data_IF_153244107775
#
_entry.id   IF_153244107775
#
_cell.length_a   1.000
_cell.length_b   1.000
_cell.length_c   1.000
_cell.angle_alpha   90.00
_cell.angle_beta   90.00
_cell.angle_gamma   90.00
#
_symmetry.space_group_name_H-M   'P 1'
#
loop_
_entity.id
_entity.type
_entity.pdbx_description
1 polymer ?
#
# COMPACT_ATOMS: atom_id res chain seq x y z
N UNK A 1 -21.86 21.12 -9.77
CA UNK A 1 -22.00 20.40 -10.90
C UNK A 1 -21.53 19.40 -10.78
N UNK A 2 -20.61 18.80 -10.12
CA UNK A 2 -19.86 17.36 -9.45
C UNK A 2 -20.71 16.41 -8.43
N UNK A 3 -21.58 16.84 -8.28
CA UNK A 3 -22.64 16.28 -6.97
C UNK A 3 -23.74 15.32 -7.81
N UNK A 4 -24.03 15.92 -8.95
CA UNK A 4 -25.59 15.42 -9.63
C UNK A 4 -24.89 14.32 -10.60
N UNK A 5 -23.78 14.44 -11.31
CA UNK A 5 -23.68 13.40 -12.07
C UNK A 5 -23.38 11.54 -11.56
N UNK A 6 -23.99 11.33 -10.00
CA UNK A 6 -23.21 10.39 -9.22
C UNK A 6 -24.89 9.69 -8.92
N UNK A 7 -26.11 10.61 -8.35
CA UNK A 7 -27.52 10.02 -8.84
C UNK A 7 -28.00 9.45 -9.57
N UNK A 8 -27.82 8.95 -10.50
CA UNK A 8 -28.09 8.40 -11.08
C UNK A 8 -27.85 6.21 -10.88
N UNK A 9 -29.26 6.15 -10.53
CA UNK A 9 -29.19 4.36 -10.02
C UNK A 9 -28.73 3.58 -10.89
N UNK A 10 -27.20 3.07 -11.06
CA UNK A 10 -27.10 1.57 -12.45
C UNK A 10 -28.01 0.92 -11.85
N UNK A 11 -28.55 0.38 -13.09
CA UNK A 11 -29.45 -0.79 -12.83
C UNK A 11 -28.79 -1.75 -12.98
N UNK A 12 -29.05 -2.51 -11.57
CA UNK A 12 -28.34 -3.98 -11.31
C UNK A 12 -29.30 -4.75 -12.06
N UNK A 13 -28.07 -5.36 -13.66
CA UNK A 13 -28.40 -6.01 -13.80
C UNK A 13 -28.34 -7.55 -13.08
N UNK A 14 -29.17 -7.90 -13.16
CA UNK A 14 -28.96 -9.70 -12.49
C UNK A 14 -28.62 -10.44 -13.44
N UNK A 15 -27.24 -10.98 -12.92
CA UNK A 15 -26.41 -11.83 -13.60
C UNK A 15 -26.90 -13.28 -13.59
N UNK A 16 -27.50 -13.88 -13.76
CA UNK A 16 -28.00 -15.08 -13.64
C UNK A 16 -26.52 -16.35 -13.81
N UNK A 17 -26.31 -16.57 -12.82
CA UNK A 17 -24.99 -17.85 -13.57
C UNK A 17 -25.90 -19.38 -13.76
N UNK A 18 -26.20 -19.59 -15.13
CA UNK A 18 -26.36 -21.07 -15.46
C UNK A 18 -25.17 -21.63 -15.54
N UNK A 19 -24.95 -22.64 -15.30
CA UNK A 19 -24.80 -23.86 -15.59
C UNK A 19 -23.05 -24.23 -15.96
N UNK A 20 -22.37 -24.32 -15.38
CA UNK A 20 -20.55 -24.97 -15.51
C UNK A 20 -20.96 -26.71 -15.54
N UNK A 21 -20.81 -26.97 -16.98
CA UNK A 21 -20.29 -28.22 -17.47
C UNK A 21 -19.16 -28.96 -16.61
N UNK A 22 -18.70 -30.05 -16.70
CA UNK A 22 -16.90 -30.83 -16.12
C UNK A 22 -16.49 -30.99 -17.42
N UNK A 23 -14.93 -29.84 -17.53
CA UNK A 23 -14.10 -30.41 -18.23
C UNK A 23 -13.19 -31.89 -17.95
N UNK A 24 -13.06 -32.46 -19.18
CA UNK A 24 -12.27 -33.63 -18.83
C UNK A 24 -10.94 -33.50 -18.82
N UNK A 25 -10.22 -34.26 -18.49
CA UNK A 25 -8.81 -33.93 -18.53
C UNK A 25 -7.61 -34.54 -20.32
N UNK A 26 -7.01 -33.47 -20.58
CA UNK A 26 -6.73 -33.73 -22.06
C UNK A 26 -4.99 -33.90 -21.54
N UNK A 27 -4.40 -34.79 -21.82
CA UNK A 27 -3.32 -35.35 -21.82
C UNK A 27 -2.52 -34.82 -23.20
N UNK A 28 -1.25 -33.87 -22.59
CA UNK A 28 -0.32 -33.15 -23.22
C UNK A 28 0.80 -33.71 -23.91
N UNK A 29 1.15 -34.74 -24.89
CA UNK A 29 2.01 -35.12 -24.97
C UNK A 29 3.20 -34.68 -25.85
N UNK A 30 4.14 -34.49 -25.58
CA UNK A 30 5.94 -34.11 -25.50
C UNK A 30 5.85 -32.98 -26.82
N UNK A 31 6.55 -32.33 -27.03
CA UNK A 31 7.59 -32.03 -28.00
C UNK A 31 8.78 -30.67 -28.04
N UNK A 32 9.69 -31.43 -27.79
CA UNK A 32 11.35 -30.89 -28.06
C UNK A 32 11.45 -30.18 -29.24
N UNK A 33 12.16 -28.97 -28.77
CA UNK A 33 12.78 -27.64 -29.55
C UNK A 33 13.63 -26.83 -29.09
N UNK A 34 14.97 -27.38 -29.55
CA UNK A 34 16.26 -26.78 -30.08
C UNK A 34 15.70 -25.21 -29.90
N UNK A 35 16.76 -24.59 -28.72
CA UNK A 35 17.30 -23.09 -29.35
C UNK A 35 18.25 -22.92 -28.32
N UNK A 36 19.61 -23.04 -29.99
CA UNK A 36 20.86 -22.40 -29.72
C UNK A 36 21.28 -21.48 -29.07
N UNK A 37 21.72 -21.17 -28.34
CA UNK A 37 22.32 -19.80 -27.75
C UNK A 37 23.58 -20.03 -27.58
N UNK A 38 24.34 -19.22 -28.84
CA UNK A 38 25.78 -19.36 -29.15
C UNK A 38 26.11 -18.60 -27.71
N UNK A 39 27.37 -19.09 -27.20
CA UNK A 39 28.35 -18.65 -26.36
C UNK A 39 29.29 -17.76 -27.05
N UNK A 40 28.61 -15.97 -26.28
CA UNK A 40 29.69 -15.06 -27.10
C UNK A 40 31.09 -15.49 -25.71
N UNK A 41 32.07 -16.26 -26.28
CA UNK A 41 33.40 -16.11 -25.23
C UNK A 41 34.22 -14.56 -25.09
N UNK A 42 33.89 -13.87 -24.86
CA UNK A 42 35.21 -12.65 -24.56
C UNK A 42 36.39 -12.82 -24.05
N UNK A 43 37.25 -13.09 -24.84
CA UNK A 43 38.82 -12.93 -24.52
C UNK A 43 39.12 -11.68 -23.86
N UNK A 44 39.63 -11.82 -22.75
CA UNK A 44 39.85 -10.78 -21.63
C UNK A 44 41.80 -10.73 -21.83
N UNK A 45 42.18 -9.48 -22.22
CA UNK A 45 43.63 -9.96 -22.79
C UNK A 45 44.43 -9.54 -21.12
N UNK A 46 44.67 -10.28 -20.46
CA UNK A 46 45.63 -9.99 -19.15
C UNK A 46 47.03 -9.21 -20.28
N UNK A 47 46.65 -8.53 -19.24
CA UNK A 47 48.37 -7.26 -20.01
C UNK A 47 48.74 -7.54 -18.27
N UNK A 48 50.01 -7.97 -18.07
CA UNK A 48 50.64 -8.08 -17.21
C UNK A 48 51.20 -6.94 -16.85
N UNK A 49 51.35 -5.90 -15.22
CA UNK A 49 52.03 -5.04 -15.12
C UNK A 49 52.53 -5.22 -13.66
N UNK A 50 53.89 -6.22 -13.56
CA UNK A 50 54.80 -5.83 -12.60
C UNK A 50 55.31 -4.71 -11.95
N UNK A 51 55.07 -4.12 -10.50
CA UNK A 51 55.50 -3.04 -10.05
C UNK A 51 55.15 -2.73 -8.76
N UNK A 52 55.85 -2.99 -7.43
CA UNK A 52 56.32 -2.38 -6.63
C UNK A 52 55.62 -3.02 -4.80
N UNK A 53 56.41 -4.08 -4.81
CA UNK A 53 56.46 -4.10 -3.32
C UNK A 53 56.86 -3.08 -2.53
N UNK A 54 55.67 -2.15 -1.96
CA UNK A 54 56.18 -0.60 -1.15
C UNK A 54 55.36 -1.81 0.20
N UNK A 55 56.28 -1.50 0.78
CA UNK A 55 56.58 -2.44 2.43
C UNK A 55 55.87 -1.35 3.43
N UNK A 56 55.03 -1.26 3.63
CA UNK A 56 54.34 -0.25 4.67
C UNK A 56 54.48 -0.79 6.00
N UNK A 57 55.36 -0.39 6.99
CA UNK A 57 55.02 -0.44 8.10
C UNK A 57 54.06 -0.45 8.69
N UNK A 58 53.14 -1.27 9.65
CA UNK A 58 52.15 -1.08 10.69
C UNK A 58 52.18 0.25 11.64
N UNK A 59 51.53 0.94 11.88
CA UNK A 59 51.61 1.73 13.49
C UNK A 59 49.64 1.08 13.92
N UNK A 60 49.93 -0.02 14.17
CA UNK A 60 48.69 -0.56 14.91
C UNK A 60 48.66 0.32 16.34
N UNK A 61 47.47 1.33 15.90
CA UNK A 61 46.46 2.29 17.23
C UNK A 61 45.10 1.47 16.84
N UNK A 62 45.10 1.01 17.79
CA UNK A 62 43.26 0.22 17.68
C UNK A 62 42.73 1.18 18.22
N UNK A 63 42.12 2.07 18.02
CA UNK A 63 40.81 2.63 18.24
C UNK A 63 39.76 2.18 17.37
N UNK A 64 39.24 0.81 17.84
CA UNK A 64 38.22 0.18 17.35
C UNK A 64 36.84 0.97 17.03
N UNK A 65 36.73 1.72 16.76
CA UNK A 65 35.45 2.60 16.01
C UNK A 65 35.14 2.10 14.78
N UNK A 66 34.36 1.59 14.52
CA UNK A 66 33.77 1.12 13.11
C UNK A 66 33.64 2.06 12.06
N UNK A 67 34.21 1.57 11.10
CA UNK A 67 34.26 2.35 10.26
C UNK A 67 33.19 3.32 9.10
N UNK A 68 32.86 4.59 8.91
CA UNK A 68 31.64 4.97 8.61
C UNK A 68 31.64 4.44 7.33
N UNK A 69 30.25 3.27 6.83
CA UNK A 69 29.63 2.97 5.73
C UNK A 69 29.40 4.84 5.39
N UNK A 70 29.86 4.94 4.45
CA UNK A 70 29.39 5.44 3.43
C UNK A 70 28.40 4.93 2.64
N UNK A 71 26.95 5.22 2.45
CA UNK A 71 25.91 5.28 1.74
C UNK A 71 26.16 5.70 0.36
N UNK A 72 25.78 4.75 -0.78
CA UNK A 72 25.61 4.56 -2.09
C UNK A 72 24.48 5.56 -2.62
N UNK A 73 24.46 6.32 -3.59
CA UNK A 73 23.51 6.89 -4.19
C UNK A 73 22.42 6.47 -4.38
N UNK A 74 21.15 6.19 -4.00
CA UNK A 74 20.04 5.15 -4.05
C UNK A 74 19.16 5.71 -5.53
N UNK A 75 18.98 4.35 -6.50
CA UNK A 75 18.32 5.06 -7.36
C UNK A 75 16.84 5.49 -6.77
N UNK A 76 15.84 5.82 -7.80
CA UNK A 76 14.53 6.05 -7.20
C UNK A 76 13.83 5.09 -7.52
N UNK A 77 12.67 5.22 -6.51
CA UNK A 77 11.95 3.96 -6.49
C UNK A 77 11.21 3.49 -8.03
N UNK A 78 11.24 2.31 -8.14
CA UNK A 78 10.44 1.80 -9.61
C UNK A 78 9.14 1.93 -9.48
N UNK A 79 8.56 3.22 -9.38
CA UNK A 79 6.89 3.59 -9.59
C UNK A 79 6.87 4.47 -11.08
N UNK A 80 5.41 4.59 -11.15
CA UNK A 80 4.79 5.37 -12.15
C UNK A 80 5.70 6.90 -11.33
N UNK A 81 5.05 7.05 -10.15
CA UNK A 81 5.72 8.45 -9.82
C UNK A 81 6.86 8.54 -9.30
N UNK A 82 7.99 7.47 -9.29
CA UNK A 82 9.54 7.97 -9.54
C UNK A 82 9.74 8.01 -10.72
N UNK A 83 8.73 7.17 -11.49
CA UNK A 83 9.31 7.48 -13.32
C UNK A 83 8.88 9.29 -13.69
N UNK A 84 7.54 9.42 -12.81
CA UNK A 84 7.50 11.22 -13.18
C UNK A 84 8.49 11.98 -12.64
N UNK A 85 9.06 11.59 -11.21
CA UNK A 85 9.95 12.97 -11.08
C UNK A 85 10.76 12.64 -11.71
N UNK A 86 11.81 11.55 -12.06
CA UNK A 86 12.71 11.30 -13.09
C UNK A 86 12.23 12.15 -14.47
N UNK A 87 11.23 12.50 -15.03
CA UNK A 87 10.85 13.25 -16.03
C UNK A 87 10.85 14.29 -15.83
N UNK A 88 10.07 15.02 -14.42
CA UNK A 88 10.29 16.43 -14.47
C UNK A 88 11.41 16.63 -14.00
N UNK A 89 12.92 16.19 -13.26
CA UNK A 89 13.64 16.48 -13.55
C UNK A 89 14.60 16.52 -14.35
N UNK A 90 14.90 15.85 -15.19
CA UNK A 90 15.56 15.17 -16.28
C UNK A 90 15.23 16.14 -17.26
N UNK A 91 13.80 16.18 -17.82
CA UNK A 91 13.32 16.80 -19.25
C UNK A 91 12.88 18.37 -19.09
N UNK A 92 13.17 18.79 -17.80
CA UNK A 92 13.17 20.33 -17.54
C UNK A 92 14.74 20.96 -18.20
N UNK A 93 15.64 20.43 -17.43
CA UNK A 93 16.43 20.72 -17.33
C UNK A 93 17.26 20.41 -19.03
N UNK A 94 16.94 19.59 -19.50
CA UNK A 94 17.28 19.44 -20.91
C UNK A 94 16.28 20.56 -21.95
N UNK A 95 15.03 20.77 -21.29
CA UNK A 95 14.75 21.96 -21.99
C UNK A 95 15.00 23.41 -21.94
N UNK A 96 15.66 23.44 -20.79
CA UNK A 96 16.68 24.88 -20.56
C UNK A 96 17.79 24.98 -20.88
N UNK A 97 18.72 23.73 -21.52
CA UNK A 97 20.15 23.66 -22.21
C UNK A 97 20.06 23.56 -23.76
N UNK A 98 18.97 23.34 -24.39
CA UNK A 98 18.50 23.57 -25.50
C UNK A 98 18.70 22.01 -25.89
N UNK A 99 17.64 21.35 -26.36
CA UNK A 99 17.92 19.99 -27.05
C UNK A 99 17.70 20.43 -28.56
N UNK A 100 18.04 19.37 -29.42
CA UNK A 100 17.68 19.43 -30.84
C UNK A 100 16.49 18.73 -31.10
N UNK A 101 15.97 17.94 -30.33
CA UNK A 101 14.59 17.41 -30.02
C UNK A 101 13.27 17.49 -29.03
N UNK A 102 12.83 19.14 -29.61
CA UNK A 102 12.20 19.78 -28.12
C UNK A 102 10.75 19.10 -28.28
N UNK A 103 10.74 18.67 -29.40
CA UNK A 103 9.08 18.39 -29.36
C UNK A 103 8.69 16.66 -28.87
N UNK A 104 9.60 16.07 -28.25
CA UNK A 104 9.88 15.09 -27.96
C UNK A 104 10.25 14.49 -26.77
N UNK A 105 10.36 15.81 -26.10
CA UNK A 105 10.74 16.09 -24.64
C UNK A 105 9.61 16.60 -24.56
N UNK A 106 9.06 17.08 -24.89
CA UNK A 106 7.50 17.92 -24.32
C UNK A 106 6.54 16.78 -24.83
N UNK A 107 6.12 15.76 -25.02
CA UNK A 107 5.38 14.47 -25.46
C UNK A 107 5.12 13.54 -24.20
N UNK A 108 7.09 13.56 -24.06
CA UNK A 108 7.32 12.91 -22.73
C UNK A 108 6.92 13.35 -21.38
N UNK A 109 7.25 14.37 -21.23
CA UNK A 109 6.61 15.39 -20.16
C UNK A 109 4.76 14.98 -19.72
N UNK A 110 4.40 15.55 -21.13
CA UNK A 110 2.59 15.31 -21.31
C UNK A 110 2.40 13.57 -21.36
N UNK A 111 2.92 13.07 -21.70
CA UNK A 111 2.82 11.60 -21.44
C UNK A 111 2.82 11.27 -19.80
N UNK A 112 4.01 11.71 -19.27
CA UNK A 112 3.86 11.56 -17.77
C UNK A 112 3.10 11.48 -16.84
N UNK A 113 2.87 13.01 -17.24
CA UNK A 113 1.58 13.88 -16.48
C UNK A 113 -0.13 12.89 -16.33
N UNK A 114 -0.21 12.67 -17.99
CA UNK A 114 -1.39 11.93 -18.38
C UNK A 114 -1.44 10.14 -17.41
N UNK A 115 -0.37 10.02 -17.55
CA UNK A 115 -0.18 8.58 -17.06
C UNK A 115 -0.58 8.73 -15.32
N UNK A 116 0.06 9.53 -14.52
CA UNK A 116 0.03 9.76 -13.14
C UNK A 116 -1.58 10.26 -13.02
N UNK A 117 -2.31 11.35 -13.41
CA UNK A 117 -3.59 11.68 -13.56
C UNK A 117 -4.47 9.96 -14.05
N UNK A 118 -4.37 9.13 -14.64
CA UNK A 118 -4.66 8.14 -15.08
C UNK A 118 -4.75 7.38 -13.66
N UNK A 119 -3.49 7.16 -13.43
CA UNK A 119 -3.42 6.56 -12.31
C UNK A 119 -3.98 6.60 -11.14
N UNK A 120 -3.97 8.53 -10.43
CA UNK A 120 -5.01 8.89 -9.45
C UNK A 120 -6.52 8.89 -9.67
N UNK A 121 -6.75 8.71 -10.87
CA UNK A 121 -7.86 8.92 -11.27
C UNK A 121 -8.56 7.45 -11.14
N UNK A 122 -7.78 6.25 -11.53
CA UNK A 122 -8.33 5.23 -11.37
C UNK A 122 -8.27 4.55 -10.11
N UNK A 123 -7.06 5.03 -9.29
CA UNK A 123 -7.30 4.77 -7.41
C UNK A 123 -8.52 5.29 -6.94
N UNK A 124 -7.93 6.53 -7.35
CA UNK A 124 -9.77 7.17 -6.31
C UNK A 124 -10.99 6.34 -6.73
N UNK A 125 -11.34 6.14 -8.62
CA UNK A 125 -12.17 5.61 -8.85
C UNK A 125 -12.44 4.10 -7.81
N UNK A 126 -11.73 3.34 -7.64
CA UNK A 126 -11.35 2.13 -7.78
C UNK A 126 -11.70 2.74 -5.41
N UNK A 127 -10.93 3.25 -5.27
CA UNK A 127 -11.70 4.07 -3.54
C UNK A 127 -13.06 4.03 -3.14
N UNK A 128 -14.03 4.65 -4.39
CA UNK A 128 -15.02 4.95 -4.59
C UNK A 128 -15.81 3.67 -4.87
N UNK A 129 -15.41 2.92 -5.22
CA UNK A 129 -16.03 1.59 -6.18
C UNK A 129 -15.91 0.76 -4.81
N UNK A 130 -14.81 0.35 -3.96
CA UNK A 130 -14.98 0.05 -2.95
C UNK A 130 -15.70 0.64 -1.58
N UNK A 131 -15.95 1.74 -1.45
CA UNK A 131 -16.80 2.21 -0.25
C UNK A 131 -17.96 1.99 -0.63
N UNK A 132 -18.72 2.12 -2.20
CA UNK A 132 -20.11 2.76 -2.14
C UNK A 132 -20.57 0.81 -2.49
N UNK A 133 -19.84 0.03 -3.25
CA UNK A 133 -20.57 -1.29 -3.48
C UNK A 133 -19.81 -2.14 -2.54
N UNK A 134 -18.99 -2.18 -2.15
CA UNK A 134 -18.64 -3.12 -0.98
C UNK A 134 -18.67 -2.96 0.65
N UNK A 135 -18.23 -1.77 0.83
CA UNK A 135 -18.18 -1.77 2.00
C UNK A 135 -19.74 -1.15 3.09
N UNK A 136 -20.56 -0.36 2.42
CA UNK A 136 -21.98 0.19 2.29
C UNK A 136 -22.53 -1.03 2.91
N UNK A 137 -23.02 -2.02 1.66
CA UNK A 137 -23.70 -3.34 1.73
C UNK A 137 -23.45 -3.44 2.68
N UNK A 138 -21.73 -4.18 2.99
CA UNK A 138 -21.46 -5.18 4.19
C UNK A 138 -21.66 -4.27 5.63
N UNK A 139 -21.85 -3.36 5.48
CA UNK A 139 -21.67 -2.50 6.82
C UNK A 139 -23.41 -2.71 6.83
N UNK A 140 -24.25 -2.27 5.69
CA UNK A 140 -25.63 -2.45 6.20
C UNK A 140 -26.21 -4.03 6.42
N UNK A 141 -25.28 -5.07 5.80
CA UNK A 141 -25.52 -6.70 6.65
C UNK A 141 -25.14 -6.97 7.85
N UNK A 142 -24.11 -6.51 8.61
CA UNK A 142 -23.50 -7.03 9.65
C UNK A 142 -24.60 -6.30 10.84
N UNK A 143 -25.57 -4.97 10.55
CA UNK A 143 -26.20 -4.15 11.06
C UNK A 143 -27.42 -4.85 11.31
N UNK A 144 -27.62 -5.24 9.94
CA UNK A 144 -29.42 -5.80 10.01
C UNK A 144 -29.37 -7.63 11.18
N UNK A 145 -27.86 -8.19 10.84
CA UNK A 145 -27.58 -9.52 11.71
C UNK A 145 -27.09 -8.78 13.18
N UNK A 146 -26.93 -7.84 13.33
CA UNK A 146 -26.42 -7.47 14.85
C UNK A 146 -27.77 -6.63 15.32
N UNK A 147 -28.60 -6.36 14.51
CA UNK A 147 -29.80 -5.69 15.24
C UNK A 147 -31.02 -6.55 15.37
N UNK A 148 -30.90 -7.95 14.67
CA UNK A 148 -32.01 -9.08 15.28
C UNK A 148 -31.68 -10.10 16.16
N UNK A 149 -30.21 -9.82 16.54
CA UNK A 149 -30.01 -10.21 17.58
C UNK A 149 -29.99 -9.41 18.73
N UNK A 150 -30.07 -7.99 18.51
CA UNK A 150 -30.60 -7.06 20.02
C UNK A 150 -31.89 -7.41 19.85
N UNK A 151 -32.77 -7.27 19.47
CA UNK A 151 -34.29 -7.78 19.31
C UNK A 151 -34.60 -8.58 19.84
N UNK A 152 -33.82 -9.83 19.97
CA UNK A 152 -33.76 -10.93 20.50
C UNK A 152 -34.02 -11.21 22.04
N UNK A 153 -32.46 -10.37 22.08
CA UNK A 153 -32.11 -10.42 23.34
C UNK A 153 -32.41 -9.11 24.65
N UNK A 154 -33.31 -8.53 23.77
CA UNK A 154 -34.04 -7.22 24.39
C UNK A 154 -35.31 -7.34 24.47
N UNK A 155 -36.24 -8.21 24.80
CA UNK A 155 -37.83 -8.24 24.47
C UNK A 155 -38.33 -6.58 24.55
N UNK A 156 -38.29 -5.48 23.96
CA UNK A 156 -39.36 -4.51 24.30
C UNK A 156 -38.60 -3.25 25.12
N UNK A 157 -37.15 -3.77 24.99
CA UNK A 157 -36.25 -2.75 25.76
C UNK A 157 -35.01 -2.61 24.66
N UNK A 158 -35.14 -2.35 23.45
CA UNK A 158 -34.27 -1.47 22.45
C UNK A 158 -34.87 0.08 21.90
N UNK A 159 -34.02 0.63 21.46
CA UNK A 159 -33.60 1.75 21.43
C UNK A 159 -32.88 2.14 19.75
N UNK A 160 -33.60 2.88 19.09
CA UNK A 160 -32.67 2.65 17.51
C UNK A 160 -31.81 3.81 17.74
N UNK A 161 -30.88 2.97 16.73
CA UNK A 161 -29.49 3.93 16.77
C UNK A 161 -29.40 5.30 15.57
N UNK A 162 -28.51 6.01 15.35
CA UNK A 162 -28.78 6.84 14.60
C UNK A 162 -28.35 6.51 13.05
N UNK A 163 -28.12 5.25 12.66
CA UNK A 163 -28.67 4.50 11.74
C UNK A 163 -30.27 3.84 11.28
N UNK A 164 -30.82 3.91 12.95
CA UNK A 164 -32.12 3.06 12.65
C UNK A 164 -32.57 2.08 12.54
N UNK A 165 -30.93 1.42 13.95
CA UNK A 165 -30.87 -0.12 14.07
C UNK A 165 -31.08 -0.27 15.63
N UNK A 166 -32.14 -1.03 15.76
CA UNK A 166 -32.12 -1.76 17.46
C UNK A 166 -30.92 -1.63 17.84
N UNK A 167 -30.96 -1.01 19.38
CA UNK A 167 -30.21 -1.59 20.22
C UNK A 167 -30.23 -1.98 21.74
N UNK A 168 -30.08 -2.84 22.67
CA UNK A 168 -30.69 -3.43 24.10
C UNK A 168 -30.12 -1.77 24.75
N UNK A 169 -31.09 -1.85 25.45
CA UNK A 169 -30.75 -0.99 26.64
C UNK A 169 -30.13 -1.92 27.89
N UNK A 170 -29.24 -0.70 28.43
CA UNK A 170 -28.35 -1.75 29.63
C UNK A 170 -29.42 -2.32 30.74
N UNK A 171 -28.92 -3.56 30.93
CA UNK A 171 -29.97 -3.99 32.39
C UNK A 171 -31.20 -4.93 31.86
N UNK A 172 -31.46 -4.58 30.89
CA UNK A 172 -32.30 -5.95 30.07
C UNK A 172 -32.11 -6.91 29.07
N UNK A 173 -30.67 -7.57 29.07
CA UNK A 173 -30.47 -8.00 28.29
C UNK A 173 -30.71 -9.77 29.05
N UNK A 174 -31.07 -10.91 28.09
CA UNK A 174 -31.62 -12.22 28.49
C UNK A 174 -30.97 -13.18 27.88
N UNK A 175 -29.80 -13.46 28.22
CA UNK A 175 -28.66 -14.29 27.65
C UNK A 175 -29.58 -16.08 26.98
N UNK A 176 -30.52 -16.05 27.85
CA UNK A 176 -31.57 -17.57 27.06
C UNK A 176 -32.40 -17.45 26.37
N UNK A 177 -32.58 -16.18 25.82
CA UNK A 177 -33.12 -16.10 24.79
C UNK A 177 -32.04 -16.42 23.76
N UNK A 178 -30.92 -16.52 23.23
CA UNK A 178 -30.02 -16.81 22.61
C UNK A 178 -30.23 -18.04 21.93
N UNK A 179 -30.57 -18.91 22.93
CA UNK A 179 -31.25 -20.36 22.66
C UNK A 179 -32.31 -20.80 21.66
N UNK A 180 -33.05 -19.78 21.97
CA UNK A 180 -34.44 -19.39 20.94
C UNK A 180 -34.37 -19.16 19.62
N UNK A 181 -32.77 -18.72 19.05
CA UNK A 181 -32.52 -18.27 17.61
C UNK A 181 -32.34 -19.93 16.96
N UNK A 182 -32.40 -19.71 15.76
CA UNK A 182 -32.02 -20.45 14.70
C UNK A 182 -30.25 -20.72 14.77
N UNK A 183 -30.04 -22.25 14.74
CA UNK A 183 -28.70 -22.77 14.69
C UNK A 183 -27.53 -21.81 13.84
N UNK A 184 -28.31 -21.44 12.53
CA UNK A 184 -27.77 -20.79 11.54
C UNK A 184 -27.63 -19.23 11.85
N UNK A 185 -28.69 -19.12 12.58
CA UNK A 185 -28.45 -17.44 13.19
C UNK A 185 -27.30 -17.02 14.08
N UNK A 186 -27.27 -17.96 15.12
CA UNK A 186 -26.59 -18.15 16.05
C UNK A 186 -24.75 -18.38 15.38
N UNK A 187 -24.57 -19.05 14.60
CA UNK A 187 -23.52 -18.98 13.92
C UNK A 187 -22.85 -17.87 12.98
N UNK A 188 -24.05 -17.08 12.26
CA UNK A 188 -23.76 -15.67 11.61
C UNK A 188 -23.72 -15.12 12.66
N UNK A 189 -24.05 -14.76 13.38
CA UNK A 189 -23.75 -13.44 14.85
C UNK A 189 -22.26 -13.92 15.53
N UNK A 190 -22.45 -15.35 15.62
CA UNK A 190 -20.89 -15.42 16.18
C UNK A 190 -20.06 -15.56 15.16
N UNK A 191 -19.71 -15.31 13.70
CA UNK A 191 -18.75 -15.05 12.79
C UNK A 191 -18.78 -13.51 12.65
N UNK A 192 -19.69 -12.75 13.07
CA UNK A 192 -18.70 -11.41 13.10
C UNK A 192 -17.80 -10.96 13.94
N UNK A 193 -16.80 -10.45 13.18
CA UNK A 193 -15.37 -10.55 13.45
C UNK A 193 -15.13 -9.71 14.81
N UNK A 194 -16.09 -9.11 15.14
CA UNK A 194 -16.02 -7.85 16.82
C UNK A 194 -16.56 -8.96 17.73
N UNK A 195 -16.96 -10.67 17.41
CA UNK A 195 -17.18 -11.46 18.39
C UNK A 195 -15.62 -11.89 19.03
N UNK A 196 -14.78 -12.12 17.75
CA UNK A 196 -12.93 -11.88 18.24
C UNK A 196 -12.20 -11.49 17.96
N UNK A 197 -11.88 -9.77 19.00
CA UNK A 197 -11.58 -9.02 18.65
C UNK A 197 -9.74 -9.03 18.42
N UNK A 198 -9.36 -10.46 19.04
CA UNK A 198 -7.72 -10.16 18.76
C UNK A 198 -7.42 -10.96 17.60
N UNK A 199 -8.52 -11.80 16.87
CA UNK A 199 -8.39 -12.02 15.16
C UNK A 199 -8.80 -11.17 14.17
N UNK A 200 -9.57 -10.26 14.62
CA UNK A 200 -9.43 -9.64 14.02
C UNK A 200 -8.53 -8.15 13.96
N UNK A 201 -7.87 -7.61 14.99
CA UNK A 201 -7.13 -7.10 15.42
C UNK A 201 -5.61 -7.31 14.47
N UNK A 202 -5.56 -8.55 15.08
CA UNK A 202 -4.45 -9.26 14.14
C UNK A 202 -4.21 -9.30 12.38
N UNK A 203 -5.75 -9.38 11.94
CA UNK A 203 -5.95 -8.96 10.46
C UNK A 203 -5.71 -7.57 9.90
N UNK A 204 -6.26 -6.69 11.16
CA UNK A 204 -6.04 -5.43 10.89
C UNK A 204 -4.80 -4.62 10.99
N UNK A 205 -4.24 -5.33 11.21
CA UNK A 205 -2.65 -5.17 11.91
C UNK A 205 -1.72 -5.09 11.10
N UNK A 206 -1.90 -6.63 10.43
CA UNK A 206 -1.32 -7.03 8.91
C UNK A 206 -1.53 -5.88 7.49
N UNK A 207 -2.74 -5.92 7.59
CA UNK A 207 -3.43 -4.52 6.53
C UNK A 207 -2.81 -2.88 6.99
N UNK A 208 -2.71 -2.90 8.15
CA UNK A 208 -1.83 -2.08 8.75
C UNK A 208 -0.52 -1.67 8.42
N UNK A 209 0.37 -2.86 8.20
CA UNK A 209 1.47 -2.68 7.86
C UNK A 209 1.81 -2.86 6.44
N UNK A 210 1.14 -3.50 5.53
CA UNK A 210 1.06 -3.31 4.39
C UNK A 210 1.08 -1.98 3.75
N UNK A 211 -0.31 -1.40 4.26
CA UNK A 211 -0.44 0.47 4.18
C UNK A 211 0.91 1.24 4.52
N UNK A 212 1.40 0.92 5.13
CA UNK A 212 2.50 1.28 6.40
C UNK A 212 3.93 1.25 5.53
N UNK A 213 4.42 0.29 4.72
CA UNK A 213 4.91 -0.32 4.14
C UNK A 213 5.13 0.65 2.85
N UNK A 214 3.56 1.52 2.15
CA UNK A 214 4.22 2.08 1.36
C UNK A 214 4.09 3.59 1.88
N UNK A 215 3.50 4.01 2.92
CA UNK A 215 3.53 5.15 3.51
C UNK A 215 5.04 5.37 3.85
N UNK A 216 5.47 5.03 4.44
CA UNK A 216 6.91 5.08 4.35
C UNK A 216 7.97 5.42 3.42
N UNK A 217 7.88 4.68 2.46
CA UNK A 217 8.40 4.92 0.82
C UNK A 217 7.84 6.33 0.45
N UNK A 218 6.76 6.62 0.96
CA UNK A 218 6.05 8.01 0.62
C UNK A 218 6.72 9.26 1.04
N UNK A 219 7.13 8.55 2.39
CA UNK A 219 7.29 9.94 3.43
C UNK A 219 9.02 9.93 3.00
N UNK A 220 9.60 8.86 3.38
CA UNK A 220 11.21 9.07 2.49
C UNK A 220 11.29 9.63 1.55
N UNK A 221 10.73 9.32 0.41
CA UNK A 221 10.87 10.01 -0.76
C UNK A 221 10.28 11.35 -0.59
N UNK A 222 9.34 11.74 0.12
CA UNK A 222 9.20 13.20 0.33
C UNK A 222 10.28 14.05 0.79
N UNK A 223 10.61 13.30 1.87
CA UNK A 223 11.85 13.99 2.73
C UNK A 223 13.41 14.22 2.38
N UNK A 224 13.44 13.00 1.10
CA UNK A 224 15.01 13.14 0.18
C UNK A 224 14.64 14.32 -0.91
N UNK A 225 13.43 14.12 -1.18
CA UNK A 225 13.45 15.28 -2.62
C UNK A 225 13.15 16.50 -2.02
N UNK A 226 12.00 16.85 -1.00
CA UNK A 226 11.52 18.18 -1.05
C UNK A 226 11.95 18.53 0.62
N UNK A 227 12.32 18.12 1.37
CA UNK A 227 13.63 18.56 2.50
C UNK A 227 14.85 18.83 2.51
N UNK A 228 15.34 17.44 2.18
CA UNK A 228 16.86 17.27 1.75
C UNK A 228 17.31 17.99 0.60
N UNK A 229 16.81 17.86 -0.14
CA UNK A 229 17.71 18.25 -1.66
C UNK A 229 18.01 19.83 -1.56
N UNK A 230 18.94 20.70 -1.71
CA UNK A 230 19.04 21.54 -1.78
C UNK A 230 18.05 22.36 -2.82
N UNK A 231 17.72 23.20 -2.52
CA UNK A 231 17.05 24.46 -3.55
C UNK A 231 18.13 24.86 -4.22
N UNK A 232 17.59 24.98 -5.56
CA UNK A 232 19.22 25.84 -6.67
C UNK A 232 18.40 26.58 -7.38
N UNK A 233 18.95 27.71 -7.42
CA UNK A 233 18.07 29.23 -8.53
C UNK A 233 18.18 28.77 -10.17
N UNK A 234 18.90 28.54 -10.40
CA UNK A 234 19.41 27.58 -12.09
C UNK A 234 19.04 26.24 -12.17
N UNK A 235 18.58 26.29 -13.69
CA UNK A 235 18.32 24.63 -13.68
C UNK A 235 19.53 24.13 -14.25
N UNK A 236 20.48 24.43 -14.50
CA UNK A 236 21.80 23.77 -14.96
C UNK A 236 22.48 23.17 -13.95
N UNK A 237 21.98 23.44 -12.32
CA UNK A 237 22.51 23.26 -11.42
C UNK A 237 22.21 21.77 -10.75
N UNK A 238 20.58 21.54 -10.94
CA UNK A 238 19.74 20.23 -10.93
C UNK A 238 20.52 18.92 -10.86
N UNK A 239 21.37 19.10 -11.95
CA UNK A 239 22.00 17.55 -12.36
C UNK A 239 23.43 17.39 -11.89
N UNK A 240 24.30 16.55 -11.92
CA UNK A 240 25.19 16.27 -11.98
C UNK A 240 25.93 14.69 -12.45
N UNK A 241 26.80 14.95 -13.29
CA UNK A 241 27.32 13.68 -13.85
C UNK A 241 27.79 12.78 -12.18
N UNK A 242 27.56 11.24 -12.17
CA UNK A 242 27.83 10.91 -11.24
C UNK A 242 29.21 10.34 -11.86
N UNK A 243 29.83 9.45 -10.88
CA UNK A 243 30.96 8.77 -10.61
C UNK A 243 30.85 7.42 -12.04
N UNK A 244 30.01 6.87 -12.33
CA UNK A 244 29.91 6.28 -13.16
C UNK A 244 29.47 6.90 -14.60
N UNK A 245 30.11 6.18 -15.74
CA UNK A 245 29.79 6.89 -17.11
C UNK A 245 28.67 7.00 -17.55
N UNK A 246 27.49 6.59 -16.94
CA UNK A 246 26.24 6.93 -17.26
C UNK A 246 25.14 7.42 -16.00
N UNK A 247 25.75 7.47 -15.17
CA UNK A 247 24.74 7.75 -13.50
C UNK A 247 24.71 9.45 -13.87
N UNK A 248 23.33 9.82 -13.47
CA UNK A 248 22.92 11.20 -13.01
C UNK A 248 22.63 11.55 -11.93
N UNK A 249 23.24 12.21 -10.86
CA UNK A 249 22.94 12.55 -9.62
C UNK A 249 21.70 14.11 -9.44
N UNK A 250 21.08 13.91 -8.76
CA UNK A 250 20.16 15.17 -8.08
C UNK A 250 21.37 15.60 -7.12
N UNK A 251 21.51 16.65 -7.61
CA UNK A 251 22.21 17.85 -6.83
C UNK A 251 21.34 18.80 -6.15
N UNK A 252 20.44 19.61 -6.94
CA UNK A 252 19.57 20.89 -6.44
C UNK A 252 17.92 20.20 -6.83
N UNK A 253 17.29 20.60 -6.18
CA UNK A 253 16.08 20.68 -7.17
C UNK A 253 15.62 22.67 -7.26
N UNK A 254 14.94 23.03 -8.28
CA UNK A 254 14.05 24.35 -7.72
C UNK A 254 12.84 24.21 -7.02
N UNK A 255 12.64 25.34 -6.20
CA UNK A 255 11.37 25.79 -5.65
C UNK A 255 9.65 25.36 -6.50
N UNK A 256 9.88 25.47 -7.93
CA UNK A 256 8.89 25.21 -8.75
C UNK A 256 8.30 23.47 -9.05
N UNK A 257 10.19 23.04 -9.02
CA UNK A 257 10.01 21.14 -9.23
C UNK A 257 9.62 20.30 -8.18
N UNK A 258 9.98 21.00 -6.73
CA UNK A 258 9.56 21.05 -5.48
C UNK A 258 8.05 20.87 -4.85
N UNK A 259 7.45 22.17 -5.66
CA UNK A 259 6.00 22.12 -5.38
C UNK A 259 5.27 21.58 -6.21
N UNK A 260 6.26 21.15 -7.40
CA UNK A 260 5.19 20.21 -8.50
C UNK A 260 5.04 18.70 -7.74
N UNK A 261 6.20 18.49 -7.61
CA UNK A 261 6.61 16.77 -6.80
C UNK A 261 5.41 16.85 -5.67
N UNK A 262 5.47 17.75 -4.84
CA UNK A 262 4.78 18.07 -3.68
C UNK A 262 3.23 18.00 -3.65
N UNK A 263 2.54 18.39 -4.49
CA UNK A 263 1.75 19.20 -4.58
C UNK A 263 0.59 17.92 -5.67
N UNK A 264 1.34 17.97 -6.57
CA UNK A 264 0.42 16.47 -7.29
C UNK A 264 1.48 14.96 -7.55
N UNK A 265 2.26 14.80 -6.94
CA UNK A 265 2.80 13.36 -6.50
C UNK A 265 2.65 12.83 -5.19
N UNK A 266 3.65 13.74 -4.33
CA UNK A 266 3.46 12.89 -2.97
C UNK A 266 2.20 13.25 -2.26
N UNK A 267 1.54 14.46 -2.37
CA UNK A 267 0.11 14.70 -1.39
C UNK A 267 -0.98 13.95 -1.94
N UNK A 268 -1.48 13.86 -3.38
CA UNK A 268 -2.61 12.77 -3.55
C UNK A 268 -2.14 10.89 -3.09
N UNK A 269 -0.99 10.69 -3.05
CA UNK A 269 -0.10 9.42 -3.22
C UNK A 269 -0.49 9.33 -1.54
N UNK A 270 -0.21 9.99 -0.84
CA UNK A 270 -0.29 10.24 0.85
C UNK A 270 -1.60 9.81 0.87
N UNK A 271 -2.51 10.93 0.37
CA UNK A 271 -3.99 11.12 1.04
C UNK A 271 -4.80 9.89 0.83
N UNK A 272 -4.52 8.92 -0.84
CA UNK A 272 -4.98 7.79 -1.40
C UNK A 272 -4.41 7.13 -0.07
N UNK A 273 -4.01 6.53 -0.21
CA UNK A 273 -3.07 5.76 1.03
C UNK A 273 -3.40 5.46 2.40
N UNK A 274 -3.38 7.08 2.75
CA UNK A 274 -4.58 7.22 3.88
C UNK A 274 -6.33 6.81 4.22
N UNK A 275 -6.41 7.07 2.79
CA UNK A 275 -8.11 6.83 2.83
C UNK A 275 -8.19 4.80 2.24
N UNK A 276 -7.20 4.59 1.66
CA UNK A 276 -7.53 3.44 1.52
C UNK A 276 -7.47 2.29 2.88
N UNK A 277 -5.98 2.97 4.04
CA UNK A 277 -6.13 2.33 4.91
C UNK A 277 -7.27 2.46 5.98
N UNK A 278 -7.78 3.55 6.10
CA UNK A 278 -9.01 3.72 6.79
C UNK A 278 -10.49 3.00 6.31
N UNK A 279 -10.86 2.67 4.83
CA UNK A 279 -11.56 1.92 4.26
C UNK A 279 -11.47 0.74 4.36
N UNK A 280 -10.30 0.19 3.95
CA UNK A 280 -9.91 -0.93 4.44
C UNK A 280 -10.02 -1.90 5.98
N UNK A 281 -9.84 -0.99 6.98
CA UNK A 281 -10.05 -1.24 8.49
C UNK A 281 -12.11 -1.47 8.64
N UNK A 282 -12.52 -0.67 7.70
CA UNK A 282 -13.64 -0.56 8.17
C UNK A 282 -14.46 -1.58 7.20
N UNK A 283 -14.14 -1.93 5.98
CA UNK A 283 -14.33 -2.92 5.25
C UNK A 283 -14.46 -4.45 5.71
N UNK A 284 -13.27 -4.42 6.33
CA UNK A 284 -12.62 -6.19 7.28
C UNK A 284 -13.40 -6.23 8.27
N UNK A 285 -13.62 -4.90 9.12
CA UNK A 285 -14.83 -5.37 10.48
C UNK A 285 -16.15 -5.22 10.09
N UNK A 286 -16.63 -4.73 8.59
CA UNK A 286 -17.57 -5.17 8.37
C UNK A 286 -18.66 -6.31 7.19
N UNK A 287 -17.17 -7.25 6.91
CA UNK A 287 -17.51 -8.98 6.35
C UNK A 287 -17.80 -9.54 7.84
N UNK A 288 -18.74 -10.28 7.16
CA UNK A 288 -19.34 -11.30 7.79
C UNK A 288 -18.45 -12.70 7.26
N UNK A 289 -18.26 -13.72 8.86
CA UNK A 289 -17.75 -14.98 8.18
C UNK A 289 -15.97 -14.45 8.47
N UNK A 290 -15.33 -15.03 9.21
CA UNK A 290 -13.86 -14.58 9.64
C UNK A 290 -13.12 -14.93 8.29
N UNK A 291 -13.22 -16.23 7.67
CA UNK A 291 -12.64 -16.72 6.39
C UNK A 291 -12.69 -15.44 5.01
N UNK A 292 -13.77 -14.88 5.04
CA UNK A 292 -14.19 -14.07 3.91
C UNK A 292 -13.12 -12.64 4.49
N UNK A 293 -12.79 -12.18 5.77
CA UNK A 293 -12.21 -11.27 6.38
C UNK A 293 -11.00 -11.27 5.83
N UNK A 294 -9.99 -12.58 5.80
CA UNK A 294 -8.49 -12.77 4.78
C UNK A 294 -8.70 -12.81 3.48
N UNK A 295 -9.10 -13.22 2.74
CA UNK A 295 -9.93 -13.04 1.44
C UNK A 295 -9.93 -11.31 0.91
N UNK A 296 -11.15 -10.81 1.76
CA UNK A 296 -11.20 -9.27 1.28
C UNK A 296 -10.30 -8.21 1.51
N UNK A 297 -8.95 -8.79 2.31
CA UNK A 297 -8.03 -8.41 3.22
C UNK A 297 -7.03 -8.39 1.71
N UNK A 298 -6.47 -9.80 0.76
CA UNK A 298 -6.25 -9.88 -0.31
C UNK A 298 -6.46 -9.32 -1.33
N UNK A 299 -7.93 -8.67 -1.41
CA UNK A 299 -8.11 -7.93 -2.61
C UNK A 299 -8.01 -6.62 -2.22
N UNK A 300 -7.43 -6.27 -1.32
CA UNK A 300 -7.40 -4.96 -0.89
C UNK A 300 -5.89 -4.58 -1.28
N UNK A 301 -5.15 -5.46 -1.15
CA UNK A 301 -3.64 -5.61 -1.85
C UNK A 301 -3.38 -5.38 -3.04
N UNK A 302 -4.32 -5.82 -3.58
CA UNK A 302 -4.14 -5.52 -5.12
C UNK A 302 -4.74 -4.39 -5.38
N UNK A 303 -5.02 -3.19 -4.74
CA UNK A 303 -5.42 -1.61 -5.05
C UNK A 303 -3.83 -1.01 -4.64
N UNK A 304 -4.04 -1.96 -3.73
CA UNK A 304 -2.24 -0.86 -3.25
C UNK A 304 -1.14 -1.63 -4.17
N UNK A 305 -1.53 -2.36 -4.94
CA UNK A 305 -0.17 -2.99 -5.82
C UNK A 305 -0.49 -2.30 -7.52
N UNK A 306 -1.61 -1.33 -7.59
CA UNK A 306 -2.16 -1.03 -8.88
C UNK A 306 -1.04 -0.18 -9.64
N UNK A 307 -0.46 1.14 -8.58
CA UNK A 307 0.60 1.84 -9.08
C UNK A 307 1.85 0.88 -9.92
N UNK A 308 2.23 -0.80 -9.21
CA UNK A 308 3.20 -1.02 -10.07
C UNK A 308 2.72 -2.10 -11.11
N UNK A 309 1.70 -2.46 -10.93
CA UNK A 309 0.94 -2.87 -12.15
C UNK A 309 1.37 -2.26 -13.14
N UNK A 310 0.58 -1.15 -13.43
CA UNK A 310 0.47 -0.29 -14.00
C UNK A 310 2.13 0.74 -14.87
N UNK A 311 2.62 0.58 -14.00
CA UNK A 311 4.45 0.92 -13.88
C UNK A 311 4.90 -0.40 -14.78
N UNK A 312 4.73 -1.35 -14.80
CA UNK A 312 5.26 -2.63 -15.12
C UNK A 312 5.06 -2.56 -16.88
N UNK A 313 3.47 -2.08 -17.15
CA UNK A 313 3.05 -2.55 -18.23
C UNK A 313 3.35 -1.07 -19.25
N UNK A 314 3.06 -0.27 -18.40
CA UNK A 314 2.82 1.29 -19.36
C UNK A 314 4.50 1.75 -19.61
N UNK A 315 4.96 1.65 -18.94
CA UNK A 315 6.46 2.32 -18.72
C UNK A 315 7.52 1.18 -19.66
N UNK A 316 7.74 1.91 -20.90
CA UNK A 316 9.50 0.95 -21.56
C UNK A 316 9.91 0.85 -20.52
N UNK A 317 10.91 -0.10 -21.33
CA UNK A 317 12.42 -0.60 -20.81
C UNK A 317 13.17 0.79 -20.76
N UNK A 318 13.51 1.44 -21.75
CA UNK A 318 14.70 2.59 -21.79
C UNK A 318 13.89 3.62 -21.01
N UNK A 319 12.27 3.52 -20.16
CA UNK A 319 12.26 4.78 -19.41
C UNK A 319 12.76 3.97 -17.70
N UNK A 320 12.47 2.87 -17.82
CA UNK A 320 13.03 2.58 -16.38
C UNK A 320 14.38 2.55 -16.26
N UNK A 321 14.91 2.23 -16.71
CA UNK A 321 16.64 1.89 -17.11
C UNK A 321 16.97 3.46 -17.23
N UNK A 322 16.49 4.73 -17.58
CA UNK A 322 16.41 6.08 -17.55
C UNK A 322 16.04 6.54 -16.26
N UNK A 323 14.77 6.05 -15.06
CA UNK A 323 14.49 6.35 -13.91
C UNK A 323 15.58 5.61 -12.66
N UNK A 324 16.18 4.14 -13.29
CA UNK A 324 16.95 3.62 -12.23
C UNK A 324 18.76 4.52 -12.33
N UNK A 325 19.06 4.82 -13.36
CA UNK A 325 19.78 6.00 -13.11
C UNK A 325 20.21 7.21 -13.08
N UNK A 326 18.97 7.64 -12.30
CA UNK A 326 18.73 8.91 -11.71
C UNK A 326 18.74 8.56 -10.42
N UNK A 327 20.06 9.04 -9.83
CA UNK A 327 20.76 8.39 -8.16
C UNK A 327 20.24 9.84 -7.49
N UNK A 328 19.89 9.52 -6.14
CA UNK A 328 18.97 10.74 -5.07
C UNK A 328 20.02 10.55 -4.60
N UNK A 329 20.51 11.81 -3.89
CA UNK A 329 21.35 11.85 -2.83
C UNK A 329 20.47 10.70 -1.22
N UNK A 330 21.35 9.96 -0.49
CA UNK A 330 20.41 9.02 0.61
C UNK A 330 19.78 10.35 1.42
N UNK A 331 19.14 9.28 2.31
CA UNK A 331 19.27 10.70 3.20
C UNK A 331 19.84 11.02 4.79
N UNK A 332 20.78 10.13 4.98
CA UNK A 332 21.84 9.94 5.34
C UNK A 332 23.72 10.19 4.62
N UNK A 333 24.06 10.75 4.65
CA UNK A 333 25.47 10.63 4.08
C UNK A 333 26.41 9.60 4.65
N UNK A 334 26.19 9.79 6.04
CA UNK A 334 26.67 8.77 6.87
C UNK A 334 26.46 7.50 7.31
N UNK A 335 25.77 6.88 7.89
CA UNK A 335 24.58 5.44 8.48
C UNK A 335 26.24 5.24 9.47
N UNK A 336 26.34 6.12 10.42
CA UNK A 336 26.33 6.04 11.84
C UNK A 336 25.84 4.84 12.30
N UNK A 337 26.11 3.52 13.51
CA UNK A 337 24.86 2.74 13.94
C UNK A 337 24.31 3.32 14.97
N UNK A 338 23.19 4.15 15.01
CA UNK A 338 22.67 5.11 15.70
C UNK A 338 21.35 3.74 16.16
N UNK A 339 21.36 3.84 17.50
CA UNK A 339 20.19 3.19 18.09
C UNK A 339 18.47 3.60 17.11
N UNK A 340 18.45 5.17 16.85
CA UNK A 340 17.38 5.66 15.99
C UNK A 340 17.08 4.16 14.53
N UNK A 341 18.34 4.04 13.92
CA UNK A 341 18.41 3.59 12.73
C UNK A 341 17.69 2.13 13.50
N UNK A 342 18.17 1.13 14.17
CA UNK A 342 18.01 -0.25 15.14
C UNK A 342 16.22 -0.03 14.86
N UNK A 343 16.13 0.85 15.65
CA UNK A 343 14.72 1.01 16.58
C UNK A 343 13.59 1.85 15.39
N UNK A 344 13.82 1.83 14.52
CA UNK A 344 12.89 2.45 13.28
C UNK A 344 11.58 1.59 12.97
N UNK A 345 11.91 0.29 12.91
CA UNK A 345 11.54 -0.66 12.13
C UNK A 345 10.19 -1.09 13.21
N UNK A 346 10.54 -1.34 14.52
CA UNK A 346 10.23 -1.31 15.52
C UNK A 346 8.68 -0.20 16.07
N UNK A 347 9.11 1.12 15.46
CA UNK A 347 8.36 2.24 16.13
C UNK A 347 7.10 1.93 14.87
N UNK A 348 7.55 1.59 13.48
CA UNK A 348 6.44 1.45 12.42
C UNK A 348 5.64 0.39 13.16
N UNK A 349 6.12 -1.03 13.46
CA UNK A 349 5.32 -1.73 14.13
C UNK A 349 4.58 -1.56 15.03
N UNK A 350 5.18 -0.58 16.36
CA UNK A 350 4.05 -0.25 17.44
C UNK A 350 2.69 0.83 16.67
N UNK A 351 3.24 1.43 16.25
CA UNK A 351 2.35 2.61 15.41
C UNK A 351 0.91 1.62 14.63
N UNK A 352 1.62 0.69 13.93
CA UNK A 352 0.38 -0.79 13.26
C UNK A 352 -0.58 -1.22 14.61
N UNK A 353 0.24 -1.91 15.35
CA UNK A 353 -0.77 -2.20 16.64
C UNK A 353 -1.41 -0.77 17.41
N UNK A 354 -1.00 0.18 17.86
CA UNK A 354 -1.71 1.23 18.16
C UNK A 354 -2.92 1.56 17.35
N UNK A 355 -2.79 1.46 16.19
CA UNK A 355 -3.54 1.84 15.14
C UNK A 355 -4.57 0.68 14.95
N UNK A 356 -4.29 -0.38 14.73
CA UNK A 356 -5.44 -1.67 15.05
C UNK A 356 -5.97 -1.82 16.44
N UNK A 357 -5.41 -1.83 17.34
CA UNK A 357 -6.26 -1.59 18.95
C UNK A 357 -6.77 -0.84 18.79
N UNK A 358 -6.38 1.14 18.70
CA UNK A 358 -7.21 2.13 18.63
C UNK A 358 -8.44 2.09 17.71
N UNK A 359 -8.17 1.69 16.43
CA UNK A 359 -9.42 1.41 15.64
C UNK A 359 -10.17 0.38 15.88
N UNK A 360 -10.13 -0.79 16.52
CA UNK A 360 -11.18 -1.96 16.64
C UNK A 360 -12.13 -1.47 18.24
N UNK A 361 -11.28 -0.66 19.42
CA UNK A 361 -11.72 -0.23 20.35
C UNK A 361 -12.55 1.06 20.26
N UNK A 362 -12.06 1.99 19.40
CA UNK A 362 -12.33 3.34 19.72
C UNK A 362 -12.84 3.79 18.67
N UNK A 363 -12.19 3.91 17.04
CA UNK A 363 -12.80 4.44 15.62
C UNK A 363 -13.90 3.83 15.32
N UNK A 364 -14.17 2.29 15.60
CA UNK A 364 -14.69 1.77 14.52
C UNK A 364 -16.23 1.95 14.57
N UNK A 365 -16.73 2.56 13.28
CA UNK A 365 -17.95 2.80 12.86
C UNK A 365 -19.01 2.04 12.50
N UNK A 366 -18.55 0.81 12.20
CA UNK A 366 -19.55 -0.32 11.51
C UNK A 366 -20.64 -0.45 12.45
N UNK A 367 -20.51 -0.75 13.71
CA UNK A 367 -21.16 -1.12 14.58
C UNK A 367 -21.18 0.02 16.03
N UNK A 368 -21.83 1.00 16.01
CA UNK A 368 -22.03 2.17 16.74
C UNK A 368 -22.68 1.75 18.09
N UNK A 369 -22.44 2.06 19.12
CA UNK A 369 -22.18 1.59 20.73
C UNK A 369 -22.37 0.37 20.67
N UNK A 370 -21.59 -0.51 20.03
CA UNK A 370 -21.06 -1.98 20.54
C UNK A 370 -20.77 -2.19 21.87
N UNK A 371 -21.26 -2.87 22.24
CA UNK A 371 -21.03 -3.17 23.73
C UNK A 371 -20.33 -4.34 24.44
N UNK A 372 -19.47 -5.15 23.25
CA UNK A 372 -18.59 -6.30 23.38
C UNK A 372 -19.67 -7.47 23.89
N UNK A 373 -20.47 -7.17 23.94
CA UNK A 373 -21.74 -8.51 24.45
C UNK A 373 -21.61 -9.89 23.70
N UNK A 374 -21.45 -10.16 22.50
CA UNK A 374 -21.67 -10.96 21.55
C UNK A 374 -20.10 -11.96 21.94
N UNK A 375 -19.14 -11.44 22.47
CA UNK A 375 -17.97 -12.33 23.14
C UNK A 375 -18.57 -13.76 23.97
N UNK A 376 -18.74 -13.36 24.94
CA UNK A 376 -19.14 -13.86 26.14
C UNK A 376 -20.46 -15.08 25.81
N UNK A 377 -21.09 -14.85 25.07
CA UNK A 377 -22.10 -15.66 24.56
C UNK A 377 -21.75 -16.42 23.46
N UNK A 378 -20.64 -16.13 22.89
CA UNK A 378 -20.19 -16.69 21.43
C UNK A 378 -19.08 -17.69 21.93
N UNK A 379 -18.33 -17.13 22.95
CA UNK A 379 -17.54 -18.34 23.38
C UNK A 379 -18.35 -19.68 24.65
N UNK A 380 -19.32 -19.22 24.93
CA UNK A 380 -20.07 -20.14 25.30
C UNK A 380 -20.88 -21.38 24.55
N UNK A 381 -21.07 -20.53 23.13
CA UNK A 381 -21.73 -21.25 22.63
C UNK A 381 -21.28 -22.30 21.16
N UNK A 382 -20.09 -21.93 21.08
CA UNK A 382 -19.14 -22.69 20.71
C UNK A 382 -18.06 -23.18 21.31
N UNK A 383 -18.39 -24.56 21.27
CA UNK A 383 -18.18 -25.53 22.12
C UNK A 383 -16.05 -25.22 21.81
N UNK A 384 -15.42 -25.47 22.71
CA UNK A 384 -13.99 -25.70 22.49
C UNK A 384 -13.69 -26.66 21.63
N UNK A 385 -14.62 -26.45 20.51
CA UNK A 385 -13.64 -27.94 19.04
C UNK A 385 -12.26 -27.44 18.98
N UNK A 386 -11.34 -28.61 18.89
CA UNK A 386 -10.34 -28.28 19.40
C UNK A 386 -9.64 -27.12 18.16
N UNK A 387 -8.99 -26.22 19.30
CA UNK A 387 -8.95 -24.60 18.57
C UNK A 387 -7.61 -25.15 18.15
N UNK A 388 -7.15 -24.13 17.17
CA UNK A 388 -6.06 -23.80 16.88
C UNK A 388 -4.94 -23.32 17.93
#
# INVERSE_FOLDING_TARGET
SFAQFWRAPFPCTQFSLHGGQPLQPNTMSGRDAHSDTAMVTSTKTESDSEGEEDMEQGEDSGSGGEDPLHEEHEPLEESIFGWAVSMVVRDVVWLHEGTAVPMHRRARIVNSILLIACTITLQFFLLVAVSRLLTAPACLSIRRTYGKYEELMYPNHTKLTVNGFPRGIPGYRVDENFLKMSRDEQEQVCEVPLSHPWYLASILFIWTLTCLVECRTIFETAVRLLWRTPTVATEAEVIRPGEGDHEVQVAGLTRFMKAVIGIFIVLPRMATLLALNYLGCRWLTATLGLGDVLLNGLALEFLVLLKELLYNVCISHRNRVATQRLLVKPFRDVNRASFCTFFDAQVWGLISIIWALLYVFHIQMVLPEYRWDLRDLCHKYLPAGPLF
#
